data_IF_030940798975
#
_entry.id   IF_030940798975
#
_cell.length_a   1.000
_cell.length_b   1.000
_cell.length_c   1.000
_cell.angle_alpha   90.00
_cell.angle_beta   90.00
_cell.angle_gamma   90.00
#
_symmetry.space_group_name_H-M   'P 1'
#
loop_
_entity.id
_entity.type
_entity.pdbx_description
1 polymer ?
#
# COMPACT_ATOMS: atom_id res chain seq x y z
N UNK A 1 -16.50 -15.62 -6.33
CA UNK A 1 -15.15 -14.96 -6.59
C UNK A 1 -15.34 -13.63 -5.75
N UNK A 2 -14.81 -12.97 -5.15
CA UNK A 2 -14.80 -11.47 -5.06
C UNK A 2 -13.83 -11.42 -5.82
N UNK A 3 -13.85 -10.68 -7.19
CA UNK A 3 -12.98 -9.59 -7.93
C UNK A 3 -12.56 -8.71 -6.98
N UNK A 4 -11.42 -9.10 -5.99
CA UNK A 4 -11.10 -7.88 -4.94
C UNK A 4 -10.17 -6.62 -6.15
N UNK A 5 -11.00 -5.46 -6.43
CA UNK A 5 -10.50 -4.63 -7.02
C UNK A 5 -9.31 -4.27 -6.24
N UNK A 6 -8.35 -3.51 -6.86
CA UNK A 6 -7.16 -3.21 -6.48
C UNK A 6 -7.38 -1.78 -5.35
N UNK A 7 -7.16 -1.61 -4.44
CA UNK A 7 -7.51 -0.56 -3.66
C UNK A 7 -6.75 0.74 -3.79
N UNK A 8 -5.45 0.44 -3.89
CA UNK A 8 -4.58 1.16 -4.20
C UNK A 8 -3.82 1.72 -2.32
N UNK A 9 -4.25 1.00 -1.96
CA UNK A 9 -3.96 1.26 -0.16
C UNK A 9 -3.08 0.40 0.06
N UNK A 10 -2.30 1.06 1.08
CA UNK A 10 -1.42 -0.53 1.71
C UNK A 10 -1.54 -0.86 3.06
N UNK A 11 -1.71 -1.95 3.22
CA UNK A 11 -1.91 -2.53 4.67
C UNK A 11 -0.83 -2.84 5.72
N UNK A 12 -1.06 -2.05 6.99
CA UNK A 12 -0.43 -1.69 7.94
C UNK A 12 -1.30 -2.82 9.28
N UNK A 13 -0.08 -3.73 9.83
CA UNK A 13 -1.09 -4.52 11.13
C UNK A 13 -2.44 -5.11 10.46
N UNK A 14 -2.42 -5.29 9.26
CA UNK A 14 -3.82 -5.68 9.06
C UNK A 14 -4.56 -4.94 8.54
N UNK A 15 -4.15 -3.96 8.54
CA UNK A 15 -5.53 -2.73 8.36
C UNK A 15 -5.26 -1.84 6.88
N UNK A 16 -6.31 -1.58 6.32
CA UNK A 16 -6.24 -0.65 5.09
C UNK A 16 -6.12 0.93 5.58
N UNK A 17 -4.41 1.10 5.08
CA UNK A 17 -4.14 2.49 5.97
C UNK A 17 -4.39 3.53 4.34
N UNK A 18 -5.32 4.71 4.44
CA UNK A 18 -5.11 5.77 3.71
C UNK A 18 -3.78 6.41 4.26
N UNK A 19 -2.39 5.94 3.42
CA UNK A 19 -1.39 6.40 3.74
C UNK A 19 -1.19 7.84 4.01
N UNK A 20 -0.29 8.45 4.69
CA UNK A 20 0.11 9.94 5.86
C UNK A 20 1.94 10.88 4.93
N UNK A 21 1.87 9.67 3.45
CA UNK A 21 3.15 9.82 3.28
C UNK A 21 3.12 10.94 2.17
N UNK A 22 1.99 11.15 1.69
CA UNK A 22 1.66 12.77 0.87
C UNK A 22 2.14 12.41 -0.80
N UNK A 23 2.91 11.42 -1.35
CA UNK A 23 2.49 10.90 -2.35
C UNK A 23 1.95 9.97 -2.95
N UNK A 24 1.53 10.24 -4.12
CA UNK A 24 0.61 9.07 -4.83
C UNK A 24 1.41 8.83 -6.43
N UNK A 25 1.29 8.20 -6.84
CA UNK A 25 1.99 6.96 -8.07
C UNK A 25 0.93 6.00 -8.77
N UNK A 26 1.32 5.87 -9.92
CA UNK A 26 0.77 4.89 -10.80
C UNK A 26 1.72 3.77 -11.02
N UNK A 27 1.17 2.49 -11.28
CA UNK A 27 1.88 1.75 -11.53
C UNK A 27 2.16 1.85 -13.31
N UNK A 28 3.40 1.15 -14.04
CA UNK A 28 3.30 1.25 -15.16
C UNK A 28 3.23 -0.35 -15.74
N UNK A 29 2.40 -0.46 -16.91
CA UNK A 29 2.88 -1.58 -18.02
C UNK A 29 4.23 -2.01 -18.29
N UNK A 30 5.37 -2.46 -18.30
CA UNK A 30 6.69 -2.29 -18.74
C UNK A 30 6.81 -2.37 -20.59
N UNK A 31 5.52 -2.95 -21.21
CA UNK A 31 5.79 -3.64 -22.62
C UNK A 31 4.88 -2.46 -22.77
N UNK A 32 4.38 -1.61 -22.99
CA UNK A 32 3.56 -0.56 -23.14
C UNK A 32 3.68 0.91 -22.54
N UNK A 33 4.07 1.13 -21.97
CA UNK A 33 3.97 2.42 -20.97
C UNK A 33 2.68 3.23 -19.99
N UNK A 34 2.13 1.80 -20.26
CA UNK A 34 0.70 2.90 -19.93
C UNK A 34 0.51 2.63 -18.51
N UNK A 35 -0.15 3.91 -17.73
CA UNK A 35 -0.06 3.69 -16.33
C UNK A 35 -1.35 3.14 -16.19
N UNK A 36 -1.42 2.53 -15.31
CA UNK A 36 -1.98 1.15 -14.63
C UNK A 36 -3.22 2.42 -13.17
N UNK A 37 -4.43 1.95 -13.36
CA UNK A 37 -5.65 1.93 -12.04
C UNK A 37 -5.16 0.95 -11.61
N UNK A 38 -5.34 1.05 -9.48
CA UNK A 38 -5.64 2.09 -9.08
C UNK A 38 -4.33 3.23 -8.95
N UNK A 39 -4.92 4.25 -8.83
CA UNK A 39 -3.80 5.19 -8.17
C UNK A 39 -3.21 4.48 -6.50
N UNK A 40 -1.71 4.20 -6.73
CA UNK A 40 -1.23 3.59 -5.50
C UNK A 40 -1.17 5.20 -4.60
N UNK A 41 -1.29 4.89 -3.34
CA UNK A 41 -0.34 5.69 -1.96
C UNK A 41 0.62 5.25 -1.10
N UNK A 42 1.75 6.70 -1.10
CA UNK A 42 2.81 6.05 -0.26
C UNK A 42 2.59 5.99 1.13
N UNK A 43 3.44 5.30 2.07
CA UNK A 43 3.77 5.24 3.39
C UNK A 43 4.16 6.35 3.72
N UNK A 44 3.94 6.81 5.15
CA UNK A 44 4.81 7.65 6.15
C UNK A 44 5.76 6.80 6.77
N UNK A 45 6.15 7.32 7.39
CA UNK A 45 7.34 6.99 8.42
C UNK A 45 6.60 5.99 9.50
N UNK A 46 5.62 7.00 9.75
CA UNK A 46 4.46 6.78 11.07
C UNK A 46 4.01 5.23 10.77
N UNK A 47 3.78 4.97 9.59
CA UNK A 47 2.73 4.09 8.89
C UNK A 47 4.13 2.91 9.28
N UNK A 48 5.32 2.66 8.51
CA UNK A 48 6.68 1.77 8.78
C UNK A 48 6.65 1.47 9.72
N UNK A 49 6.66 2.36 10.87
CA UNK A 49 7.38 2.10 12.07
C UNK A 49 6.20 0.87 12.90
N UNK A 50 4.85 1.72 12.07
CA UNK A 50 3.91 0.99 13.12
C UNK A 50 3.91 -0.59 12.45
N UNK A 51 3.88 -0.66 11.14
CA UNK A 51 4.16 -1.56 11.01
C UNK A 51 5.06 -2.80 10.90
N UNK A 52 6.61 -2.49 10.95
CA UNK A 52 7.51 -2.78 11.70
C UNK A 52 7.41 -3.68 13.20
N UNK A 53 6.86 -2.37 14.15
CA UNK A 53 6.11 -2.54 15.60
C UNK A 53 5.51 -4.26 15.28
N UNK A 54 3.78 -4.20 14.60
CA UNK A 54 2.84 -4.97 14.66
C UNK A 54 3.95 -6.46 13.86
N UNK A 55 4.54 -6.41 12.86
CA UNK A 55 5.61 -7.49 12.44
C UNK A 55 6.19 -8.11 13.62
N UNK A 56 6.64 -7.43 15.09
CA UNK A 56 7.57 -7.69 15.45
C UNK A 56 6.92 -8.82 16.86
N UNK A 57 5.15 -7.97 17.02
CA UNK A 57 4.16 -8.89 17.90
C UNK A 57 3.88 -9.63 17.80
N UNK A 58 3.70 -10.23 16.47
CA UNK A 58 3.19 -11.40 15.69
C UNK A 58 4.11 -12.40 15.58
N UNK A 59 5.31 -12.22 15.71
CA UNK A 59 6.66 -13.19 15.72
C UNK A 59 6.35 -14.03 16.92
N UNK A 60 5.93 -13.53 18.10
CA UNK A 60 5.88 -14.45 19.66
C UNK A 60 4.64 -14.90 19.65
#
# INVERSE_FOLDING_TARGET
>A
MTDTLLQGLSTVAGEPVAAAGGATFHAVKPATGERLDPEYREIGDADLDRACRAAGEAGV
#
